data_IF_076728547710
#
_entry.id   IF_076728547710
#
_cell.length_a   1.000
_cell.length_b   1.000
_cell.length_c   1.000
_cell.angle_alpha   90.00
_cell.angle_beta   90.00
_cell.angle_gamma   90.00
#
_symmetry.space_group_name_H-M   'P 1'
#
loop_
_entity.id
_entity.type
_entity.pdbx_description
1 polymer ?
#
# COMPACT_ATOMS: atom_id res chain seq x y z
N UNK A 1 -46.92 47.01 41.72
CA UNK A 1 -46.56 46.93 40.44
C UNK A 1 -46.14 45.49 40.41
N UNK A 2 -47.06 44.19 39.73
CA UNK A 2 -47.52 43.37 39.81
C UNK A 2 -45.77 42.77 38.43
N UNK A 3 -44.94 42.25 38.64
CA UNK A 3 -44.10 42.00 37.94
C UNK A 3 -44.84 40.14 37.09
N UNK A 4 -45.51 39.64 36.28
CA UNK A 4 -45.68 38.52 35.62
C UNK A 4 -44.12 38.02 35.15
N UNK A 5 -43.99 36.97 35.72
CA UNK A 5 -42.97 36.32 35.32
C UNK A 5 -43.46 35.63 34.33
N UNK A 6 -43.42 35.38 32.84
CA UNK A 6 -43.36 34.45 32.03
C UNK A 6 -42.48 33.11 31.67
N UNK A 7 -42.86 32.24 32.54
CA UNK A 7 -42.29 31.06 32.62
C UNK A 7 -41.97 30.72 30.95
N UNK A 8 -40.64 30.68 30.03
CA UNK A 8 -40.11 30.00 29.10
C UNK A 8 -39.84 28.41 29.57
N UNK A 9 -40.96 27.60 29.31
CA UNK A 9 -40.94 26.22 29.58
C UNK A 9 -39.90 25.28 28.72
N UNK A 10 -38.44 25.42 28.97
CA UNK A 10 -37.62 24.34 27.79
C UNK A 10 -38.13 23.50 27.62
N UNK A 11 -38.92 23.54 26.52
CA UNK A 11 -39.40 21.72 25.94
C UNK A 11 -37.94 20.88 25.91
N UNK A 12 -37.94 20.15 26.92
CA UNK A 12 -36.66 19.05 26.65
C UNK A 12 -37.62 18.04 25.70
N UNK A 13 -36.79 18.26 24.61
CA UNK A 13 -36.70 17.72 23.30
C UNK A 13 -35.79 15.75 24.08
N UNK A 14 -36.85 15.19 24.04
CA UNK A 14 -36.49 13.34 24.26
C UNK A 14 -36.30 12.66 22.89
N UNK A 15 -35.06 12.42 22.72
CA UNK A 15 -35.36 11.51 20.93
C UNK A 15 -36.65 10.08 21.37
N UNK A 16 -36.81 9.92 20.61
CA UNK A 16 -38.01 8.61 20.41
C UNK A 16 -37.09 7.64 20.15
N UNK A 17 -37.28 6.11 20.06
CA UNK A 17 -36.84 4.87 19.40
C UNK A 17 -36.79 5.09 18.08
N UNK A 18 -37.85 5.17 17.90
CA UNK A 18 -38.07 4.98 16.30
C UNK A 18 -37.05 6.22 15.26
N UNK A 19 -36.98 7.28 16.35
CA UNK A 19 -35.77 8.50 15.42
C UNK A 19 -34.91 8.38 15.55
N UNK A 20 -34.31 7.32 16.81
CA UNK A 20 -32.81 6.55 16.59
C UNK A 20 -33.00 5.63 15.49
N UNK A 21 -33.71 4.29 15.81
CA UNK A 21 -33.77 3.65 14.78
C UNK A 21 -34.03 3.73 13.04
N UNK A 22 -34.28 5.25 12.77
CA UNK A 22 -33.87 5.48 12.11
C UNK A 22 -32.81 6.66 10.96
N UNK A 23 -32.21 6.62 12.29
CA UNK A 23 -30.38 7.54 12.04
C UNK A 23 -29.72 6.46 11.98
N UNK A 24 -30.09 5.25 12.55
CA UNK A 24 -29.09 4.12 12.74
C UNK A 24 -28.92 3.62 11.04
N UNK A 25 -30.47 3.69 10.53
CA UNK A 25 -30.55 2.74 8.99
C UNK A 25 -30.08 3.96 8.11
N UNK A 26 -30.46 5.03 8.45
CA UNK A 26 -29.92 5.99 7.38
C UNK A 26 -27.91 6.58 7.69
N UNK A 27 -27.31 6.08 8.61
CA UNK A 27 -25.82 5.73 9.50
C UNK A 27 -26.05 4.58 8.46
N UNK A 28 -26.06 3.78 8.53
CA UNK A 28 -25.91 2.25 7.46
C UNK A 28 -25.78 1.86 6.39
N UNK A 29 -26.52 2.88 5.83
CA UNK A 29 -26.77 3.33 4.63
C UNK A 29 -25.63 3.96 3.69
N UNK A 30 -25.23 5.22 4.36
CA UNK A 30 -24.31 6.35 4.32
C UNK A 30 -23.23 5.59 4.54
N UNK A 31 -22.87 4.68 5.51
CA UNK A 31 -21.24 3.48 5.21
C UNK A 31 -21.44 2.23 4.42
N UNK A 32 -22.33 2.19 4.25
CA UNK A 32 -22.48 1.31 2.84
C UNK A 32 -22.30 1.77 1.78
N UNK A 33 -22.60 3.14 1.36
CA UNK A 33 -22.35 3.79 0.17
C UNK A 33 -20.48 4.48 0.46
N UNK A 34 -20.19 4.66 1.35
CA UNK A 34 -18.89 5.51 1.75
C UNK A 34 -17.55 4.31 1.86
N UNK A 35 -17.95 3.12 2.15
CA UNK A 35 -17.17 1.93 2.70
C UNK A 35 -16.18 1.78 1.54
N UNK A 36 -16.81 0.80 0.39
CA UNK A 36 -15.63 1.07 -0.71
C UNK A 36 -14.74 1.98 -1.22
N UNK A 37 -14.82 2.95 -0.94
CA UNK A 37 -14.09 4.24 -1.27
C UNK A 37 -12.89 4.17 -0.18
N UNK A 38 -13.32 4.09 1.19
CA UNK A 38 -12.42 3.52 1.98
C UNK A 38 -11.85 2.39 2.59
N UNK A 39 -12.18 1.41 1.63
CA UNK A 39 -11.43 0.31 1.88
C UNK A 39 -10.69 -0.35 0.69
N UNK A 40 -9.01 -0.27 1.06
CA UNK A 40 -8.16 -0.51 0.26
C UNK A 40 -8.96 -1.81 -0.56
N UNK A 41 -7.94 -1.87 -1.94
CA UNK A 41 -8.41 -3.27 -2.55
C UNK A 41 -7.95 -4.01 -2.18
N UNK A 42 -8.47 -5.55 -2.22
CA UNK A 42 -8.33 -6.80 -1.59
C UNK A 42 -7.35 -6.91 -2.77
N UNK A 43 -6.16 -6.39 -2.62
CA UNK A 43 -4.89 -7.48 -3.50
C UNK A 43 -4.50 -8.26 -2.90
N UNK A 44 -4.92 -9.51 -3.42
CA UNK A 44 -4.63 -10.75 -2.84
C UNK A 44 -2.54 -10.68 -2.93
N UNK A 45 -2.08 -10.07 -1.40
CA UNK A 45 -0.62 -9.80 -1.16
C UNK A 45 0.23 -10.20 -1.81
N UNK A 46 0.68 -10.47 -3.18
CA UNK A 46 1.28 -11.41 -3.69
C UNK A 46 2.64 -11.56 -2.95
N UNK A 47 3.67 -12.52 -3.06
CA UNK A 47 4.60 -12.56 -2.51
C UNK A 47 5.32 -11.59 -2.78
N UNK A 48 5.36 -11.34 -4.20
CA UNK A 48 6.15 -9.99 -4.74
C UNK A 48 5.69 -8.99 -4.12
N UNK A 49 4.48 -8.65 -3.96
CA UNK A 49 4.36 -6.63 -3.47
C UNK A 49 5.29 -6.58 -1.97
N UNK A 50 4.90 -7.95 -1.54
CA UNK A 50 5.22 -8.24 -0.06
C UNK A 50 7.13 -7.98 0.38
N UNK A 51 7.99 -8.42 -0.99
CA UNK A 51 9.47 -7.96 -1.32
C UNK A 51 9.19 -7.21 -1.68
N UNK A 52 8.43 -6.04 -2.77
CA UNK A 52 8.32 -5.02 -2.70
C UNK A 52 8.53 -4.07 -1.57
N UNK A 53 8.00 -3.93 -0.62
CA UNK A 53 7.34 -3.30 0.55
C UNK A 53 8.63 -3.58 1.38
N UNK A 54 9.14 -5.08 1.49
CA UNK A 54 10.41 -5.25 2.45
C UNK A 54 11.68 -4.73 1.77
N UNK A 55 11.92 -4.43 0.51
CA UNK A 55 12.78 -3.61 0.06
C UNK A 55 13.08 -2.36 0.06
N UNK A 56 12.04 -2.02 0.02
CA UNK A 56 11.63 -0.55 0.14
C UNK A 56 11.86 0.22 1.76
N UNK A 57 11.70 -0.47 2.77
CA UNK A 57 11.64 -0.75 4.14
C UNK A 57 13.29 -0.59 4.26
N UNK A 58 13.76 -1.55 3.90
CA UNK A 58 15.47 -1.97 3.79
C UNK A 58 15.58 -0.37 3.12
N UNK A 59 15.70 -0.32 2.05
CA UNK A 59 16.05 0.99 1.27
C UNK A 59 16.28 2.43 2.06
N UNK A 60 14.67 2.29 2.85
CA UNK A 60 14.24 3.53 3.48
C UNK A 60 14.99 3.44 4.67
N UNK A 61 15.17 2.81 5.55
CA UNK A 61 16.49 2.52 6.82
C UNK A 61 17.43 2.37 6.47
N UNK A 62 18.07 2.35 5.78
CA UNK A 62 19.41 2.53 5.59
C UNK A 62 20.02 3.56 5.01
N UNK A 63 19.31 4.65 3.90
CA UNK A 63 19.49 5.72 3.41
C UNK A 63 20.49 5.65 2.40
N UNK A 64 20.59 4.02 1.74
CA UNK A 64 20.80 3.94 0.61
C UNK A 64 20.06 2.97 -0.66
N UNK A 65 20.88 3.09 -1.61
CA UNK A 65 19.73 2.43 -2.84
C UNK A 65 19.99 0.76 -2.58
N UNK A 66 19.11 0.21 -2.56
CA UNK A 66 18.99 -1.43 -2.54
C UNK A 66 18.96 -1.93 -4.40
N UNK A 67 19.68 -3.43 -4.15
CA UNK A 67 19.41 -4.02 -5.57
C UNK A 67 19.05 -4.81 -5.26
N UNK A 68 17.47 -5.38 -5.73
CA UNK A 68 16.81 -6.66 -6.00
C UNK A 68 17.06 -7.40 -7.18
N UNK A 69 17.71 -8.38 -7.14
CA UNK A 69 18.03 -9.42 -8.17
C UNK A 69 17.26 -10.50 -8.14
N UNK A 70 16.34 -10.90 -9.02
CA UNK A 70 15.12 -11.71 -9.53
C UNK A 70 15.79 -12.61 -10.59
N UNK A 71 16.00 -13.75 -10.65
CA UNK A 71 16.30 -15.17 -11.49
C UNK A 71 14.96 -15.55 -12.06
N UNK A 72 15.12 -15.62 -13.37
CA UNK A 72 13.98 -16.45 -14.10
C UNK A 72 13.60 -17.50 -13.10
N UNK A 73 14.16 -18.27 -12.17
CA UNK A 73 13.67 -19.63 -11.60
C UNK A 73 13.19 -19.07 -10.49
N UNK A 74 13.04 -17.64 -10.24
CA UNK A 74 12.50 -16.93 -9.05
C UNK A 74 13.31 -16.87 -7.81
N UNK A 75 14.59 -17.41 -7.70
CA UNK A 75 15.26 -16.99 -6.26
C UNK A 75 15.43 -15.35 -6.31
N UNK A 76 15.82 -14.67 -5.23
CA UNK A 76 15.90 -14.01 -5.50
C UNK A 76 16.98 -13.11 -4.32
N UNK A 77 17.82 -12.41 -4.48
CA UNK A 77 18.83 -11.30 -3.45
C UNK A 77 18.57 -10.35 -3.72
N UNK A 78 18.51 -9.64 -2.10
CA UNK A 78 18.86 -8.12 -1.89
C UNK A 78 20.07 -7.96 -1.54
N UNK A 79 20.43 -6.78 -1.87
CA UNK A 79 21.86 -6.05 -2.20
C UNK A 79 21.93 -4.82 -1.84
N UNK A 80 23.17 -4.59 -0.67
CA UNK A 80 23.03 -2.97 -0.81
C UNK A 80 24.15 -2.27 -1.41
N UNK A 81 23.64 -1.24 -1.90
CA UNK A 81 25.08 -0.16 -2.69
C UNK A 81 25.41 -0.85 -4.27
N UNK A 82 25.84 -0.03 -4.25
CA UNK A 82 26.20 -0.21 -6.05
C UNK A 82 27.45 -1.57 -5.99
N UNK A 83 27.83 -1.96 -5.10
CA UNK A 83 28.35 -2.80 -5.44
C UNK A 83 28.76 -4.11 -4.60
N UNK A 84 28.11 -5.27 -5.85
CA UNK A 84 27.52 -6.82 -4.93
C UNK A 84 28.37 -7.33 -3.80
N UNK A 85 29.30 -6.95 -3.29
CA UNK A 85 30.65 -7.19 -2.54
C UNK A 85 30.20 -6.81 -0.94
N UNK A 86 29.41 -5.48 -0.85
CA UNK A 86 28.91 -4.51 0.13
C UNK A 86 28.09 -5.56 1.11
N UNK A 87 27.59 -6.96 0.57
CA UNK A 87 26.65 -7.80 1.39
C UNK A 87 25.69 -8.31 0.89
N UNK A 88 25.18 -9.45 0.85
CA UNK A 88 23.72 -9.81 0.81
C UNK A 88 22.83 -9.46 1.63
N UNK A 89 21.76 -8.68 1.78
CA UNK A 89 20.73 -8.19 2.63
C UNK A 89 19.62 -9.30 3.29
N UNK A 90 19.77 -10.12 2.62
CA UNK A 90 18.40 -10.92 2.30
C UNK A 90 18.37 -12.09 0.99
N UNK A 91 17.88 -13.02 1.09
CA UNK A 91 17.64 -14.19 0.00
C UNK A 91 16.50 -14.72 -0.01
N UNK A 92 15.47 -15.46 -1.14
CA UNK A 92 14.59 -16.19 -0.87
C UNK A 92 13.86 -16.35 -2.27
N UNK A 93 12.75 -17.16 -2.02
CA UNK A 93 11.92 -17.04 -3.39
C UNK A 93 10.76 -16.66 -3.42
N UNK A 94 10.33 -16.31 -4.89
CA UNK A 94 8.51 -15.53 -5.30
C UNK A 94 8.62 -16.92 -6.49
N UNK A 95 7.63 -17.04 -6.71
CA UNK A 95 6.75 -17.29 -8.02
C UNK A 95 7.24 -16.84 -9.25
N UNK A 96 8.09 -17.57 -10.15
CA UNK A 96 8.56 -17.20 -11.54
C UNK A 96 7.35 -16.35 -12.26
N UNK A 97 7.94 -15.31 -12.25
CA UNK A 97 7.38 -13.82 -13.23
C UNK A 97 8.21 -13.48 -14.51
N UNK A 98 9.18 -13.95 -14.66
CA UNK A 98 10.34 -12.83 -15.23
C UNK A 98 10.99 -14.77 -16.22
N UNK A 99 11.20 -14.57 -17.27
CA UNK A 99 11.60 -15.02 -18.25
C UNK A 99 13.22 -15.09 -18.65
N UNK A 100 13.87 -13.58 -17.92
CA UNK A 100 15.41 -13.50 -18.25
C UNK A 100 15.47 -12.64 -16.59
N UNK A 101 16.47 -12.53 -16.04
CA UNK A 101 17.27 -12.29 -15.22
C UNK A 101 17.31 -10.57 -14.78
N UNK A 102 16.45 -10.14 -13.91
CA UNK A 102 16.09 -8.40 -13.93
C UNK A 102 16.76 -8.36 -12.67
N UNK A 103 16.95 -6.83 -12.50
CA UNK A 103 17.87 -6.17 -11.72
C UNK A 103 16.51 -4.87 -11.31
N UNK A 104 15.83 -4.88 -9.92
CA UNK A 104 15.72 -3.42 -9.95
C UNK A 104 15.89 -2.64 -8.77
N UNK A 105 16.37 -1.63 -8.98
CA UNK A 105 17.16 -0.35 -8.02
C UNK A 105 15.92 -0.28 -7.06
N UNK A 106 15.91 0.16 -6.04
CA UNK A 106 15.01 0.98 -4.85
C UNK A 106 15.60 1.77 -4.48
N UNK A 107 14.77 3.34 -4.46
CA UNK A 107 15.80 4.36 -3.93
C UNK A 107 15.18 4.38 -2.22
N UNK A 108 16.22 5.10 -1.43
CA UNK A 108 15.83 5.32 -0.21
C UNK A 108 14.69 6.61 -0.35
N UNK A 109 14.22 7.16 -1.42
CA UNK A 109 13.53 7.92 -1.60
C UNK A 109 11.99 7.48 -1.95
N UNK A 110 11.68 6.27 -2.14
CA UNK A 110 10.58 5.54 -2.49
C UNK A 110 10.49 5.10 -4.11
N UNK A 111 11.12 5.34 -4.77
CA UNK A 111 11.20 5.39 -6.32
C UNK A 111 11.53 3.98 -6.42
N UNK A 112 11.18 3.05 -7.40
CA UNK A 112 11.75 2.01 -7.92
C UNK A 112 12.37 1.96 -9.55
N UNK A 113 13.32 1.63 -10.27
CA UNK A 113 13.54 1.29 -11.55
C UNK A 113 14.03 0.22 -11.63
N UNK A 114 13.98 -0.70 -13.12
CA UNK A 114 14.72 -1.42 -13.32
C UNK A 114 15.70 -1.36 -13.72
N UNK A 115 17.15 -1.76 -13.55
CA UNK A 115 18.47 -1.41 -14.04
C UNK A 115 18.70 -1.79 -15.56
N UNK A 116 19.05 -0.48 -16.13
CA UNK A 116 19.12 -0.39 -17.86
C UNK A 116 19.64 -1.79 -18.44
N UNK A 117 20.46 -2.64 -18.00
CA UNK A 117 20.64 -4.25 -18.09
C UNK A 117 19.57 -5.27 -18.54
N UNK A 118 18.37 -4.40 -17.60
CA UNK A 118 17.09 -5.42 -17.23
C UNK A 118 15.97 -5.19 -18.59
N UNK A 119 16.67 -3.65 -18.95
CA UNK A 119 15.20 -2.91 -19.73
C UNK A 119 14.42 -3.97 -20.83
N UNK A 120 15.05 -5.02 -21.64
CA UNK A 120 14.78 -6.28 -22.20
C UNK A 120 13.76 -6.90 -21.62
N UNK A 121 14.04 -7.54 -20.76
CA UNK A 121 13.78 -8.59 -19.73
C UNK A 121 12.30 -7.85 -19.25
N UNK A 122 12.62 -6.18 -18.55
CA UNK A 122 11.23 -5.71 -18.18
C UNK A 122 10.37 -5.34 -18.92
N UNK A 123 10.13 -5.55 -19.92
CA UNK A 123 9.71 -5.20 -21.04
C UNK A 123 7.98 -6.15 -21.16
N UNK A 124 8.26 -7.43 -20.17
CA UNK A 124 7.21 -8.07 -20.41
C UNK A 124 6.37 -8.22 -18.90
N UNK A 125 7.18 -6.71 -18.06
CA UNK A 125 6.47 -6.59 -16.80
C UNK A 125 6.27 -5.39 -16.37
N UNK A 126 5.25 -4.34 -16.34
CA UNK A 126 5.22 -2.71 -16.42
C UNK A 126 5.65 -2.81 -14.45
N UNK A 127 6.44 -1.89 -14.43
CA UNK A 127 6.15 -1.43 -13.24
C UNK A 127 5.81 -0.13 -12.93
N UNK A 128 5.27 0.41 -12.01
CA UNK A 128 5.23 1.81 -11.75
C UNK A 128 5.93 2.21 -10.97
N UNK A 129 7.27 3.56 -11.23
CA UNK A 129 8.36 3.79 -10.40
C UNK A 129 7.98 4.69 -9.16
N UNK A 130 6.97 4.54 -8.90
CA UNK A 130 6.63 5.85 -7.71
C UNK A 130 5.69 4.94 -6.98
N UNK A 131 4.80 3.92 -7.28
CA UNK A 131 4.14 2.69 -6.12
C UNK A 131 4.92 1.26 -6.42
N UNK A 132 6.33 1.16 -6.89
CA UNK A 132 6.83 0.11 -6.97
C UNK A 132 5.59 -0.88 -7.15
N UNK A 133 4.89 -1.00 -7.74
CA UNK A 133 4.12 -2.32 -8.26
C UNK A 133 4.49 -2.84 -9.38
N UNK A 134 4.43 -4.07 -9.57
CA UNK A 134 4.48 -4.89 -10.99
C UNK A 134 3.18 -5.62 -11.16
N UNK A 135 3.24 -5.30 -12.09
CA UNK A 135 1.72 -5.48 -13.21
C UNK A 135 2.66 -6.54 -14.68
N UNK A 136 2.40 -8.18 -14.33
CA UNK A 136 2.21 -8.67 -15.99
C UNK A 136 1.58 -8.29 -16.63
N UNK A 137 2.14 -8.01 -17.62
CA UNK A 137 1.17 -7.49 -18.97
C UNK A 137 0.73 -8.95 -19.66
#
# INVERSE_FOLDING_TARGET
>A
MIQQQVRHMRRRSGFTLIELLVVLILMGLAALLVAPALLPPHREHSALDALLSSTREVAARRGQVVYLHIDPIGQWRMEAGANPREGTLATGRVQPFVTAPVTLMVSPLGSCAFDLRSAAAADAVALDPLTCEIRTR
#
